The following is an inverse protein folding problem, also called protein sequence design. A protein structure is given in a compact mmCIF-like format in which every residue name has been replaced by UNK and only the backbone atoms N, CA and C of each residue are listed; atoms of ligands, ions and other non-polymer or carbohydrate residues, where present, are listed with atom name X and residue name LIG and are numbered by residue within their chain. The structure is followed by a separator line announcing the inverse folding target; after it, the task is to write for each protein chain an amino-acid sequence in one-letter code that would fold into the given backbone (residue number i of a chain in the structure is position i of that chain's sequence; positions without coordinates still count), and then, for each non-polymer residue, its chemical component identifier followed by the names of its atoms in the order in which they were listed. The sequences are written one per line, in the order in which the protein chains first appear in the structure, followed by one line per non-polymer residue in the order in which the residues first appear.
data_IF_765292246986
#
_entry.id   IF_765292246986
#
_cell.length_a   1.000
_cell.length_b   1.000
_cell.length_c   1.000
_cell.angle_alpha   90.00
_cell.angle_beta   90.00
_cell.angle_gamma   90.00
#
_symmetry.space_group_name_H-M   'P 1'
#
loop_
_entity.id
_entity.type
_entity.pdbx_description
1 polymer ?
#
# COMPACT_ATOMS: atom_id res chain seq x y z
N UNK A 1 24.15 67.63 -10.50
CA UNK A 1 24.74 68.98 -11.35
C UNK A 1 23.67 68.36 -12.57
N UNK A 2 23.50 69.87 -13.16
CA UNK A 2 23.17 70.12 -14.63
C UNK A 2 22.82 68.72 -15.35
N UNK A 3 21.34 68.54 -15.90
CA UNK A 3 20.32 69.61 -16.80
C UNK A 3 20.14 68.93 -18.07
N UNK A 4 19.40 69.55 -18.82
CA UNK A 4 18.57 69.23 -20.16
C UNK A 4 18.46 67.65 -20.32
N UNK A 5 17.56 67.25 -21.49
CA UNK A 5 16.24 68.22 -22.29
C UNK A 5 15.48 67.13 -22.57
N UNK A 6 14.08 67.99 -22.27
CA UNK A 6 12.53 67.52 -22.65
C UNK A 6 11.80 67.07 -23.74
N UNK A 7 10.99 66.49 -24.60
CA UNK A 7 10.02 66.89 -25.11
C UNK A 7 8.17 66.19 -24.84
N UNK A 8 7.98 67.45 -24.76
CA UNK A 8 6.36 67.99 -25.23
C UNK A 8 5.66 66.89 -25.91
N UNK A 9 4.55 66.71 -26.01
CA UNK A 9 3.31 67.86 -26.08
C UNK A 9 1.78 67.47 -26.00
N UNK A 10 1.11 67.78 -24.81
CA UNK A 10 -0.38 68.63 -24.85
C UNK A 10 -1.50 67.80 -25.60
N UNK A 11 -2.78 67.60 -25.32
CA UNK A 11 -3.10 68.82 -24.89
C UNK A 11 -5.12 68.35 -24.47
N UNK A 12 -5.61 68.56 -23.32
CA UNK A 12 -7.03 69.22 -22.98
C UNK A 12 -8.35 69.05 -23.51
N UNK A 13 -9.12 69.40 -22.34
CA UNK A 13 -10.08 69.84 -21.99
C UNK A 13 -11.37 68.75 -21.00
N UNK A 14 -11.24 69.14 -19.77
CA UNK A 14 -12.19 70.42 -19.15
C UNK A 14 -13.80 70.01 -20.20
N UNK A 15 -14.70 69.34 -19.03
CA UNK A 15 -14.80 69.22 -17.32
C UNK A 15 -16.07 70.09 -17.06
N UNK A 16 -16.95 68.88 -16.35
CA UNK A 16 -17.81 69.50 -15.48
C UNK A 16 -18.47 68.44 -14.71
N UNK A 17 -18.82 69.13 -13.54
CA UNK A 17 -19.76 68.67 -12.22
C UNK A 17 -21.54 68.34 -12.97
N UNK A 18 -21.51 67.25 -12.43
CA UNK A 18 -22.64 67.28 -11.59
C UNK A 18 -22.68 65.39 -10.77
N UNK A 19 -23.53 65.77 -9.39
CA UNK A 19 -23.80 64.96 -8.69
C UNK A 19 -25.06 64.40 -8.46
N UNK A 20 -25.67 63.66 -7.36
CA UNK A 20 -26.77 63.16 -6.65
C UNK A 20 -28.20 62.49 -7.57
N UNK A 21 -28.36 61.17 -7.38
CA UNK A 21 -29.55 60.67 -6.92
C UNK A 21 -30.51 59.76 -8.04
N UNK A 22 -31.13 58.84 -7.09
CA UNK A 22 -32.07 58.05 -7.28
C UNK A 22 -33.01 58.25 -8.82
N UNK A 23 -33.56 57.07 -9.74
CA UNK A 23 -34.50 56.45 -9.44
C UNK A 23 -33.98 54.85 -9.44
N UNK A 24 -34.77 54.13 -8.76
CA UNK A 24 -34.53 52.68 -8.95
C UNK A 24 -35.82 52.10 -10.21
N UNK A 25 -35.01 51.20 -10.65
CA UNK A 25 -36.42 50.74 -11.65
C UNK A 25 -36.77 48.96 -12.03
N UNK A 26 -37.17 48.36 -11.85
CA UNK A 26 -37.57 46.93 -12.20
C UNK A 26 -37.23 45.54 -12.59
N UNK A 27 -36.03 45.26 -12.39
CA UNK A 27 -35.88 44.24 -13.00
C UNK A 27 -36.72 43.31 -14.31
N UNK A 28 -36.35 43.55 -15.57
CA UNK A 28 -36.77 42.33 -16.69
C UNK A 28 -35.85 40.96 -16.83
N UNK A 29 -36.34 40.04 -16.16
CA UNK A 29 -36.08 38.94 -16.83
C UNK A 29 -35.25 38.71 -18.21
N UNK A 30 -33.98 38.90 -17.98
CA UNK A 30 -32.89 38.09 -19.05
C UNK A 30 -33.62 36.16 -19.36
N UNK A 31 -34.17 36.20 -20.70
CA UNK A 31 -33.70 35.42 -21.47
C UNK A 31 -32.94 34.47 -21.39
N UNK A 32 -32.07 33.30 -20.54
CA UNK A 32 -30.74 33.02 -20.52
C UNK A 32 -31.00 31.96 -21.69
N UNK A 33 -30.79 32.92 -22.92
CA UNK A 33 -30.47 31.34 -24.32
C UNK A 33 -29.88 30.15 -24.00
N UNK A 34 -30.40 28.88 -23.42
CA UNK A 34 -29.96 28.24 -23.42
C UNK A 34 -28.86 27.34 -24.10
N UNK A 35 -27.57 27.91 -24.66
CA UNK A 35 -26.52 26.91 -25.58
C UNK A 35 -26.87 25.66 -24.95
N UNK A 36 -27.78 24.67 -25.79
CA UNK A 36 -27.52 23.41 -25.53
C UNK A 36 -25.66 23.04 -25.74
N UNK A 37 -24.93 23.12 -25.21
CA UNK A 37 -23.59 22.79 -25.29
C UNK A 37 -23.37 21.49 -25.71
N UNK A 38 -23.41 21.10 -26.92
CA UNK A 38 -23.19 19.84 -27.70
C UNK A 38 -21.74 19.25 -26.90
N UNK A 39 -21.46 18.44 -25.99
CA UNK A 39 -20.41 17.89 -25.62
C UNK A 39 -19.72 16.86 -26.86
N UNK A 40 -19.17 17.59 -27.21
CA UNK A 40 -18.47 17.03 -28.54
C UNK A 40 -17.66 15.84 -28.10
N UNK A 41 -17.81 14.77 -27.84
CA UNK A 41 -17.53 13.78 -27.26
C UNK A 41 -16.12 13.03 -28.08
N UNK A 42 -14.83 14.02 -27.49
CA UNK A 42 -13.49 13.84 -27.77
C UNK A 42 -13.27 12.32 -28.09
N UNK A 43 -12.98 11.79 -29.32
CA UNK A 43 -12.44 10.85 -29.88
C UNK A 43 -10.66 10.81 -29.37
N UNK A 44 -10.83 10.07 -28.29
CA UNK A 44 -9.56 9.91 -28.32
C UNK A 44 -8.79 9.38 -29.76
N UNK A 45 -7.61 9.79 -30.10
CA UNK A 45 -7.01 8.77 -31.49
C UNK A 45 -6.50 8.16 -30.58
N UNK A 46 -6.58 7.25 -31.43
CA UNK A 46 -6.20 5.98 -31.36
C UNK A 46 -4.99 5.22 -32.23
N UNK A 47 -4.20 4.93 -31.75
CA UNK A 47 -3.31 4.12 -32.54
C UNK A 47 -3.12 2.54 -32.81
N UNK A 48 -1.98 1.60 -33.19
CA UNK A 48 -1.95 0.46 -32.84
C UNK A 48 -0.09 -0.03 -33.08
N UNK A 49 -0.11 -0.65 -32.17
CA UNK A 49 1.34 -1.16 -31.59
C UNK A 49 1.35 -2.39 -32.38
N UNK A 50 2.42 -2.96 -33.38
CA UNK A 50 2.82 -4.40 -33.79
C UNK A 50 4.19 -4.75 -33.35
N UNK A 51 4.17 -6.12 -33.39
CA UNK A 51 6.21 -6.43 -33.20
C UNK A 51 5.64 -8.09 -33.32
N UNK A 52 7.34 -8.23 -32.42
CA UNK A 52 7.47 -9.89 -32.07
C UNK A 52 8.11 -10.14 -30.46
N UNK A 53 7.52 -10.81 -30.05
CA UNK A 53 7.94 -11.61 -29.03
C UNK A 53 8.84 -12.93 -29.08
N UNK A 54 10.07 -12.62 -28.21
CA UNK A 54 11.26 -13.74 -29.01
C UNK A 54 11.95 -14.14 -27.28
N UNK A 55 13.00 -15.15 -27.17
CA UNK A 55 13.36 -15.21 -26.46
C UNK A 55 14.69 -14.86 -26.34
N UNK A 56 15.78 -14.56 -24.97
CA UNK A 56 17.14 -14.29 -25.18
C UNK A 56 17.22 -15.20 -26.74
N UNK A 57 17.55 -16.42 -26.96
CA UNK A 57 18.15 -17.37 -27.96
C UNK A 57 17.09 -16.92 -29.38
N UNK A 58 16.60 -15.97 -29.14
CA UNK A 58 15.79 -15.76 -30.68
C UNK A 58 14.99 -16.23 -31.46
N UNK A 59 14.33 -17.47 -30.12
CA UNK A 59 13.36 -17.69 -30.61
C UNK A 59 11.42 -17.39 -30.23
N UNK A 60 10.97 -17.78 -31.31
CA UNK A 60 9.48 -17.07 -30.93
C UNK A 60 9.01 -17.41 -29.81
N UNK A 61 7.96 -16.85 -29.16
CA UNK A 61 7.41 -16.95 -28.10
C UNK A 61 5.98 -16.77 -28.22
N UNK A 62 5.26 -17.98 -28.35
CA UNK A 62 3.91 -17.96 -28.57
C UNK A 62 2.80 -17.67 -27.11
N UNK A 63 1.60 -17.35 -27.71
CA UNK A 63 1.18 -17.11 -26.69
C UNK A 63 1.19 -16.06 -25.82
N UNK A 64 2.40 -15.08 -25.50
CA UNK A 64 2.16 -14.40 -24.62
C UNK A 64 1.04 -12.99 -24.98
N UNK A 65 0.90 -13.36 -23.27
CA UNK A 65 -0.09 -11.70 -23.45
C UNK A 65 0.69 -10.16 -23.34
N UNK A 66 0.06 -9.17 -24.22
CA UNK A 66 0.56 -8.05 -24.65
C UNK A 66 -0.30 -7.51 -24.15
N UNK A 67 -0.34 -6.73 -23.22
CA UNK A 67 -1.42 -5.63 -22.67
C UNK A 67 -1.10 -4.27 -22.37
N UNK A 68 -1.53 -3.50 -22.90
CA UNK A 68 -1.67 -1.87 -22.20
C UNK A 68 -2.19 -1.62 -20.98
N UNK A 69 -1.96 -1.18 -19.85
CA UNK A 69 -2.01 -1.28 -18.66
C UNK A 69 -2.98 -0.54 -17.96
N UNK A 70 -3.43 0.46 -18.86
CA UNK A 70 -4.58 1.72 -18.35
C UNK A 70 -6.06 1.31 -18.74
N UNK A 71 -6.21 0.09 -19.87
CA UNK A 71 -7.41 0.01 -20.16
C UNK A 71 -7.95 -1.59 -20.25
N UNK A 72 -6.84 -2.48 -19.72
CA UNK A 72 -7.07 -3.57 -19.51
C UNK A 72 -6.98 -4.49 -20.69
N UNK A 73 -7.17 -3.66 -21.76
CA UNK A 73 -6.88 -4.16 -23.76
C UNK A 73 -5.12 -6.02 -23.69
N UNK A 74 -6.23 -7.13 -24.06
CA UNK A 74 -5.09 -7.80 -23.97
C UNK A 74 -4.89 -8.46 -25.25
N UNK A 75 -4.20 -8.79 -25.62
CA UNK A 75 -3.90 -9.55 -27.26
C UNK A 75 -2.74 -10.97 -26.66
N UNK A 76 -2.89 -11.68 -27.36
CA UNK A 76 -1.88 -13.09 -27.70
C UNK A 76 -0.76 -12.86 -28.45
N UNK A 77 0.30 -13.11 -28.41
CA UNK A 77 1.29 -13.53 -29.58
C UNK A 77 1.15 -15.10 -30.34
N UNK A 78 1.15 -14.77 -31.90
CA UNK A 78 1.27 -15.94 -32.80
C UNK A 78 2.02 -17.35 -32.67
N UNK A 79 1.97 -18.05 -33.02
CA UNK A 79 3.05 -19.26 -33.15
C UNK A 79 4.16 -18.67 -33.32
N UNK A 80 4.41 -17.35 -34.40
CA UNK A 80 5.32 -16.35 -34.94
C UNK A 80 6.23 -15.52 -33.92
N UNK A 81 5.85 -15.71 -32.31
CA UNK A 81 5.81 -14.85 -31.72
C UNK A 81 5.08 -13.39 -32.31
N UNK A 82 4.73 -12.90 -33.47
CA UNK A 82 3.82 -11.87 -33.89
C UNK A 82 2.82 -11.66 -32.97
N UNK A 83 2.74 -10.33 -32.49
CA UNK A 83 1.48 -9.65 -32.15
C UNK A 83 1.04 -8.47 -32.76
N UNK A 84 -0.29 -7.93 -32.57
CA UNK A 84 -1.28 -6.76 -32.88
C UNK A 84 -1.78 -6.25 -32.01
N UNK A 85 -1.81 -4.97 -31.29
CA UNK A 85 -2.34 -4.30 -30.55
C UNK A 85 -3.05 -3.00 -30.78
N UNK A 86 -4.40 -3.12 -30.76
CA UNK A 86 -4.84 -1.28 -31.30
C UNK A 86 -6.23 -1.16 -30.34
N UNK A 87 -6.19 -0.25 -30.41
CA UNK A 87 -7.25 1.08 -29.56
C UNK A 87 -6.57 1.89 -29.15
N UNK A 88 -4.72 1.59 -28.78
CA UNK A 88 -4.17 2.09 -27.85
C UNK A 88 -4.10 3.93 -27.86
N UNK A 89 -4.53 4.95 -27.10
CA UNK A 89 -4.64 5.63 -27.27
C UNK A 89 -3.28 6.45 -27.67
N UNK A 90 -2.89 7.46 -29.06
CA UNK A 90 -1.94 8.47 -29.04
C UNK A 90 -1.35 8.71 -28.00
N UNK A 91 0.19 8.79 -28.13
CA UNK A 91 0.97 9.44 -26.76
C UNK A 91 1.58 8.31 -26.00
N UNK A 92 2.57 8.57 -25.08
CA UNK A 92 3.34 7.53 -24.73
C UNK A 92 2.44 6.73 -23.17
N UNK A 93 2.57 5.35 -23.71
CA UNK A 93 1.79 4.09 -22.97
C UNK A 93 2.85 3.21 -22.52
N UNK A 94 2.40 2.73 -21.15
CA UNK A 94 3.00 1.76 -20.46
C UNK A 94 2.16 0.59 -21.22
N UNK A 95 3.25 -0.73 -22.12
CA UNK A 95 2.87 -1.59 -22.64
C UNK A 95 3.43 -2.75 -21.96
N UNK A 96 3.10 -3.93 -21.48
CA UNK A 96 3.60 -5.17 -20.22
C UNK A 96 3.61 -6.28 -21.39
N UNK A 97 4.21 -7.29 -21.25
CA UNK A 97 4.43 -8.70 -21.95
C UNK A 97 4.86 -9.79 -21.07
N UNK A 98 3.67 -10.51 -21.26
CA UNK A 98 3.84 -11.67 -19.78
C UNK A 98 3.26 -13.41 -20.53
N UNK A 99 4.74 -14.05 -20.11
CA UNK A 99 4.24 -15.50 -20.35
C UNK A 99 4.81 -16.48 -19.58
N UNK A 100 4.16 -17.68 -19.27
CA UNK A 100 3.81 -18.49 -18.14
C UNK A 100 5.63 -18.87 -18.56
N UNK A 101 6.52 -19.02 -17.90
CA UNK A 101 7.65 -19.79 -18.20
C UNK A 101 8.80 -18.72 -18.54
N UNK A 102 8.31 -17.41 -18.19
CA UNK A 102 9.34 -16.37 -19.07
C UNK A 102 8.99 -15.13 -17.77
N UNK A 103 9.98 -14.04 -17.27
CA UNK A 103 10.25 -13.00 -16.85
C UNK A 103 8.58 -12.36 -17.71
N UNK A 104 8.32 -11.38 -16.84
CA UNK A 104 7.18 -10.18 -17.65
C UNK A 104 8.10 -8.81 -17.51
N UNK A 105 7.90 -8.25 -18.74
CA UNK A 105 8.51 -7.27 -19.18
C UNK A 105 7.52 -5.94 -19.45
N UNK A 106 8.27 -5.09 -19.31
CA UNK A 106 7.48 -3.65 -19.68
C UNK A 106 8.20 -2.56 -19.98
N UNK A 107 7.44 -1.83 -21.02
CA UNK A 107 8.40 -0.18 -21.61
C UNK A 107 7.38 0.64 -21.62
N UNK A 108 7.83 2.04 -21.76
CA UNK A 108 6.73 3.04 -22.15
C UNK A 108 7.34 2.85 -24.05
N UNK A 109 5.86 3.04 -24.76
CA UNK A 109 5.85 2.98 -26.21
C UNK A 109 5.24 4.48 -26.42
N UNK A 110 5.56 5.05 -27.43
CA UNK A 110 5.34 6.34 -28.35
C UNK A 110 4.75 5.78 -28.98
N UNK A 111 3.25 6.07 -28.71
CA UNK A 111 2.22 5.52 -30.05
C UNK A 111 1.83 6.71 -30.85
N UNK A 112 1.86 6.99 -32.14
CA UNK A 112 1.23 7.61 -33.24
C UNK A 112 -0.19 7.32 -33.72
N UNK A 113 -0.50 8.75 -33.84
CA UNK A 113 -2.22 8.63 -34.60
C UNK A 113 -1.93 7.99 -36.45
N UNK A 114 -0.94 7.92 -36.89
CA UNK A 114 -0.26 7.67 -38.41
C UNK A 114 0.91 6.33 -38.63
N UNK A 115 0.23 5.68 -39.12
CA UNK A 115 1.03 4.04 -38.84
C UNK A 115 0.70 3.63 -37.43
N UNK A 116 1.35 2.25 -37.71
CA UNK A 116 1.21 1.20 -36.48
C UNK A 116 2.81 1.31 -35.79
N UNK A 117 3.28 1.39 -34.74
CA UNK A 117 4.13 1.79 -34.00
C UNK A 117 4.93 0.27 -33.79
N UNK A 118 6.03 0.09 -33.94
CA UNK A 118 6.75 -1.14 -33.91
C UNK A 118 7.41 -1.44 -32.36
N UNK A 119 7.14 -2.15 -31.87
CA UNK A 119 7.51 -2.75 -30.42
C UNK A 119 7.74 -4.21 -30.51
N UNK A 120 8.93 -4.88 -30.63
CA UNK A 120 10.09 -6.05 -30.38
C UNK A 120 10.57 -6.36 -29.11
N UNK A 121 10.20 -7.35 -28.53
CA UNK A 121 10.53 -7.68 -26.81
C UNK A 121 11.37 -8.95 -27.28
N UNK A 122 12.40 -8.97 -26.13
CA UNK A 122 13.10 -10.01 -25.46
C UNK A 122 12.54 -10.33 -24.35
N UNK A 123 11.98 -12.00 -24.03
CA UNK A 123 12.24 -12.33 -22.52
C UNK A 123 12.97 -13.15 -22.25
N UNK A 124 13.60 -12.90 -20.66
CA UNK A 124 13.97 -13.63 -20.23
C UNK A 124 13.76 -15.43 -19.54
N UNK A 125 13.39 -16.24 -19.67
CA UNK A 125 12.99 -17.36 -19.45
C UNK A 125 12.70 -17.32 -17.49
N UNK A 126 11.98 -17.57 -16.99
CA UNK A 126 11.89 -17.24 -15.46
C UNK A 126 11.94 -18.43 -14.91
N UNK A 127 13.25 -18.63 -13.77
CA UNK A 127 13.78 -20.08 -13.37
C UNK A 127 12.55 -20.84 -13.08
N UNK A 128 12.90 -21.99 -13.49
CA UNK A 128 11.42 -23.16 -13.09
C UNK A 128 11.64 -24.22 -11.60
N UNK A 129 12.11 -23.26 -10.66
CA UNK A 129 12.39 -24.10 -9.18
C UNK A 129 10.68 -23.65 -8.36
N UNK A 130 10.01 -24.22 -8.52
CA UNK A 130 8.52 -23.97 -7.88
C UNK A 130 9.06 -24.22 -6.15
N UNK A 131 9.58 -23.70 -5.11
CA UNK A 131 9.28 -23.33 -3.66
C UNK A 131 7.69 -23.30 -3.49
N UNK A 132 7.20 -24.01 -4.13
CA UNK A 132 5.47 -23.65 -3.62
C UNK A 132 5.22 -24.00 -2.15
N UNK A 133 5.73 -23.13 -1.51
CA UNK A 133 5.16 -23.13 -0.01
C UNK A 133 4.15 -22.80 0.33
N UNK A 134 2.90 -23.40 0.71
CA UNK A 134 1.35 -23.17 1.17
C UNK A 134 0.84 -22.94 2.45
N UNK A 135 0.93 -21.07 2.66
CA UNK A 135 0.54 -20.72 4.16
C UNK A 135 -0.58 -21.18 3.83
N UNK A 136 -0.94 -22.63 4.84
CA UNK A 136 -1.94 -22.92 5.27
C UNK A 136 -2.30 -22.40 7.00
N UNK A 137 -1.63 -21.86 7.86
CA UNK A 137 -1.64 -21.88 9.18
C UNK A 137 -1.09 -20.10 9.47
N UNK A 138 -2.17 -19.58 10.52
CA UNK A 138 -0.93 -18.42 11.02
C UNK A 138 -0.26 -18.87 12.01
N UNK A 139 0.77 -18.05 12.12
CA UNK A 139 1.39 -18.74 13.51
C UNK A 139 1.53 -17.30 14.41
N UNK A 140 1.32 -17.16 15.81
CA UNK A 140 0.80 -15.81 15.98
C UNK A 140 1.74 -15.74 17.92
N UNK A 141 2.48 -15.16 17.89
CA UNK A 141 3.14 -14.95 18.72
C UNK A 141 3.22 -13.21 19.11
N UNK A 142 2.24 -12.57 18.15
CA UNK A 142 2.10 -10.93 17.81
C UNK A 142 0.50 -10.58 18.50
N UNK A 143 -0.27 -11.43 17.93
CA UNK A 143 -1.96 -12.02 18.41
C UNK A 143 -2.27 -12.24 19.58
N UNK A 144 -1.92 -12.56 20.55
CA UNK A 144 -1.92 -12.70 21.55
C UNK A 144 -2.93 -11.81 22.51
N UNK A 145 -2.12 -10.82 22.51
CA UNK A 145 -2.73 -9.67 22.85
C UNK A 145 -3.98 -8.92 21.71
N UNK A 146 -3.36 -8.57 20.12
CA UNK A 146 -4.86 -7.90 19.37
C UNK A 146 -6.10 -8.94 18.85
N UNK A 147 -5.89 -10.41 19.73
CA UNK A 147 -6.91 -11.34 19.14
C UNK A 147 -8.21 -10.89 19.66
N UNK A 148 -7.92 -10.42 21.43
CA UNK A 148 -8.63 -9.96 22.08
C UNK A 148 -9.60 -8.70 21.35
N UNK A 149 -8.31 -7.74 21.23
CA UNK A 149 -8.80 -6.35 20.67
C UNK A 149 -9.66 -6.78 19.80
N UNK A 150 -9.12 -7.67 18.53
CA UNK A 150 -9.97 -7.55 17.18
C UNK A 150 -11.36 -8.68 17.92
N UNK A 151 -11.27 -9.48 18.35
CA UNK A 151 -12.48 -10.19 18.82
C UNK A 151 -13.53 -9.09 19.18
N UNK A 152 -13.31 -7.96 19.84
CA UNK A 152 -14.35 -6.94 20.58
C UNK A 152 -14.34 -6.00 19.77
N UNK A 153 -13.58 -5.42 18.68
CA UNK A 153 -13.78 -5.20 17.67
C UNK A 153 -14.89 -5.65 16.69
N UNK A 154 -14.92 -6.71 16.07
CA UNK A 154 -15.78 -7.66 15.10
C UNK A 154 -17.33 -7.53 16.04
N UNK A 155 -17.11 -8.09 17.22
CA UNK A 155 -18.51 -7.82 18.12
C UNK A 155 -19.12 -6.22 18.42
N UNK A 156 -18.18 -5.32 18.07
CA UNK A 156 -19.12 -4.35 18.13
C UNK A 156 -19.70 -4.14 19.62
N UNK A 157 -19.23 -4.40 20.45
CA UNK A 157 -20.50 -4.03 22.06
C UNK A 157 -19.76 -3.21 22.74
N UNK A 158 -20.33 -2.46 23.24
CA UNK A 158 -20.55 -1.92 24.62
C UNK A 158 -19.54 -0.42 24.22
N UNK A 159 -18.12 -0.51 24.26
CA UNK A 159 -17.17 0.37 23.68
C UNK A 159 -17.25 1.08 22.02
N UNK A 160 -16.40 2.10 22.12
CA UNK A 160 -15.71 3.01 20.56
C UNK A 160 -14.71 2.63 20.45
N UNK A 161 -14.24 1.92 19.12
CA UNK A 161 -13.42 1.62 18.45
C UNK A 161 -12.41 2.86 17.47
N UNK A 162 -11.44 3.20 17.87
CA UNK A 162 -11.05 4.08 16.56
C UNK A 162 -9.75 2.54 16.31
N UNK A 163 -9.80 2.76 15.01
CA UNK A 163 -8.59 1.45 14.12
C UNK A 163 -7.91 2.03 13.37
N UNK A 164 -6.60 0.91 13.25
CA UNK A 164 -5.52 2.00 12.28
C UNK A 164 -5.69 2.48 11.21
N UNK A 165 -6.91 2.16 10.25
CA UNK A 165 -7.58 2.84 9.20
C UNK A 165 -8.20 4.06 9.42
N UNK A 166 -8.60 4.22 10.92
CA UNK A 166 -9.29 5.24 11.01
C UNK A 166 -8.53 6.34 11.36
N UNK A 167 -7.12 5.85 12.12
CA UNK A 167 -6.42 6.88 12.47
C UNK A 167 -5.54 7.35 10.85
N UNK A 168 -5.34 6.75 9.92
CA UNK A 168 -4.55 6.96 8.61
C UNK A 168 -5.26 7.68 8.06
N UNK A 169 -6.54 7.54 7.88
CA UNK A 169 -7.75 8.61 6.65
C UNK A 169 -8.12 9.69 7.88
N UNK A 170 -7.94 9.87 9.29
CA UNK A 170 -8.12 10.85 9.63
C UNK A 170 -7.27 12.28 10.35
N UNK A 171 -5.96 11.89 9.61
CA UNK A 171 -5.16 12.59 9.66
C UNK A 171 -4.43 13.08 11.13
N UNK A 172 -4.79 12.27 11.69
CA UNK A 172 -4.75 12.81 13.95
C UNK A 172 -3.22 12.81 13.89
N UNK A 173 -2.60 13.84 14.51
CA UNK A 173 -1.91 14.08 14.56
C UNK A 173 -1.35 13.42 16.37
N UNK A 174 -2.24 13.39 17.12
CA UNK A 174 -2.02 12.92 18.72
C UNK A 174 -3.48 12.23 19.29
N UNK A 175 -3.43 11.04 20.06
CA UNK A 175 -4.32 10.37 20.60
C UNK A 175 -5.46 11.20 21.02
N UNK A 176 -5.09 12.87 21.90
CA UNK A 176 -6.57 13.34 22.18
C UNK A 176 -6.79 14.08 21.02
N UNK A 177 -6.72 14.45 19.37
CA UNK A 177 -7.33 14.74 18.67
C UNK A 177 -8.38 13.55 18.39
N UNK A 178 -7.41 12.46 18.04
CA UNK A 178 -8.21 10.99 17.85
C UNK A 178 -9.46 10.79 18.68
N UNK A 179 -9.35 11.77 19.99
CA UNK A 179 -10.48 10.93 21.41
C UNK A 179 -11.73 11.92 20.57
N UNK A 180 -11.41 13.23 20.81
CA UNK A 180 -12.23 14.74 20.23
C UNK A 180 -13.68 14.05 19.57
N UNK A 181 -13.56 13.44 18.76
CA UNK A 181 -14.74 12.46 17.58
C UNK A 181 -15.50 11.32 18.44
N UNK A 182 -15.46 11.55 19.48
CA UNK A 182 -16.17 10.28 20.44
C UNK A 182 -17.02 10.93 21.42
N UNK A 183 -18.48 10.76 20.89
CA UNK A 183 -19.56 11.50 21.85
C UNK A 183 -19.22 10.86 23.75
N UNK A 184 -19.29 12.02 24.22
CA UNK A 184 -19.26 11.81 25.77
C UNK A 184 -17.95 11.78 26.20
N UNK A 185 -16.74 11.76 25.52
CA UNK A 185 -15.52 12.17 25.75
C UNK A 185 -14.76 13.46 26.04
N UNK A 186 -14.21 14.00 27.03
CA UNK A 186 -14.36 15.03 27.68
C UNK A 186 -13.02 15.88 27.92
N UNK A 187 -12.21 16.64 27.44
CA UNK A 187 -10.94 17.05 27.67
C UNK A 187 -10.01 18.55 28.11
N UNK A 188 -9.80 18.61 29.19
CA UNK A 188 -9.89 19.63 30.39
C UNK A 188 -8.21 19.84 30.46
N UNK A 189 -7.86 21.11 31.06
CA UNK A 189 -6.87 21.22 31.16
C UNK A 189 -6.77 20.92 33.05
N UNK A 190 -5.29 20.31 33.43
CA UNK A 190 -5.23 19.92 34.69
C UNK A 190 -5.38 21.43 35.73
N UNK A 191 -5.40 21.27 36.82
CA UNK A 191 -5.44 21.89 37.58
C UNK A 191 -3.78 23.42 37.95
N UNK A 192 -4.15 24.47 37.97
CA UNK A 192 -3.03 25.12 38.09
C UNK A 192 -1.94 24.16 39.08
N UNK A 193 -0.44 24.22 38.88
CA UNK A 193 0.57 23.50 39.81
C UNK A 193 0.55 21.90 39.36
N UNK A 194 -0.34 21.53 38.90
CA UNK A 194 -0.14 20.48 38.71
C UNK A 194 0.79 19.67 36.93
N UNK A 195 1.93 19.33 37.00
CA UNK A 195 2.79 18.83 35.71
C UNK A 195 1.76 17.53 35.32
N UNK A 196 1.08 17.82 34.59
CA UNK A 196 -0.33 16.52 34.30
C UNK A 196 -0.26 16.62 32.63
N UNK A 197 -0.41 16.00 31.99
CA UNK A 197 -1.10 16.17 30.26
C UNK A 197 -2.51 16.56 30.45
N UNK A 198 -2.81 16.60 29.48
CA UNK A 198 -4.60 17.02 29.40
C UNK A 198 -5.25 15.42 30.23
N UNK A 199 -5.96 16.28 31.00
CA UNK A 199 -6.79 15.48 32.08
C UNK A 199 -7.92 14.92 30.74
N UNK A 200 -8.37 13.36 30.41
CA UNK A 200 -9.47 12.96 30.13
C UNK A 200 -10.32 12.71 30.75
N UNK A 201 -11.97 12.89 30.38
CA UNK A 201 -12.83 12.27 31.31
C UNK A 201 -13.77 11.67 30.82
N UNK A 202 -15.06 11.12 31.12
CA UNK A 202 -16.19 10.67 30.29
C UNK A 202 -17.48 10.87 30.99
N UNK A 203 -18.41 11.67 30.05
CA UNK A 203 -19.76 12.19 30.66
C UNK A 203 -19.47 13.14 31.74
N UNK A 204 -19.98 13.06 32.86
CA UNK A 204 -20.07 13.86 33.77
C UNK A 204 -19.28 12.96 35.10
N UNK A 205 -18.17 12.32 35.29
CA UNK A 205 -17.10 11.82 35.65
C UNK A 205 -16.36 12.88 36.20
N UNK A 206 -16.00 12.83 37.51
CA UNK A 206 -14.80 13.47 38.31
C UNK A 206 -13.35 12.87 38.10
N UNK A 207 -13.40 11.43 37.88
CA UNK A 207 -11.98 10.76 37.66
C UNK A 207 -11.88 10.32 36.38
N UNK A 208 -10.42 10.29 35.79
CA UNK A 208 -9.67 9.30 34.57
C UNK A 208 -10.33 8.06 34.18
N UNK A 209 -10.77 7.62 33.38
CA UNK A 209 -10.74 6.25 32.91
C UNK A 209 -9.27 5.76 33.39
N UNK A 210 -9.17 4.06 33.70
CA UNK A 210 -8.41 3.27 33.61
C UNK A 210 -7.68 3.13 32.11
N UNK A 211 -6.26 3.23 32.00
CA UNK A 211 -5.77 3.14 31.08
C UNK A 211 -4.98 1.71 30.82
N UNK A 212 -5.41 0.76 29.87
CA UNK A 212 -4.76 -0.30 29.47
C UNK A 212 -3.80 0.43 28.61
N UNK A 213 -2.23 -0.58 28.52
CA UNK A 213 -0.97 -0.66 27.56
C UNK A 213 -1.44 -1.82 26.79
N UNK A 214 -1.51 -2.97 25.48
CA UNK A 214 -0.93 -3.75 25.33
C UNK A 214 -1.97 -5.57 26.34
N UNK A 215 -3.05 -5.08 27.17
CA UNK A 215 -3.83 -5.63 27.85
C UNK A 215 -2.85 -5.72 29.23
N UNK A 216 -2.25 -4.63 29.49
CA UNK A 216 -2.02 -4.57 30.95
C UNK A 216 -2.63 -3.20 31.92
N UNK A 217 -2.87 -3.09 32.98
CA UNK A 217 -3.35 -1.91 33.20
C UNK A 217 -2.00 -0.86 33.45
N UNK A 218 -2.12 0.73 33.03
CA UNK A 218 -1.37 1.58 33.81
C UNK A 218 -1.26 2.25 35.00
N UNK A 219 0.09 2.10 35.79
CA UNK A 219 -0.59 2.55 37.04
C UNK A 219 -0.09 3.94 37.61
N UNK A 220 -0.52 5.06 36.59
CA UNK A 220 -0.67 6.31 36.91
C UNK A 220 -2.32 6.90 37.15
N UNK A 221 -2.53 7.49 38.12
CA UNK A 221 -3.86 8.00 38.31
C UNK A 221 -3.73 9.24 37.37
N UNK A 222 -2.83 9.59 36.98
CA UNK A 222 -2.93 10.95 35.61
C UNK A 222 -2.07 10.45 35.00
N UNK A 223 -2.97 9.84 33.37
CA UNK A 223 -2.00 8.93 32.58
C UNK A 223 -1.93 10.08 31.60
N UNK A 224 -0.99 10.91 30.82
CA UNK A 224 -0.52 11.56 29.73
C UNK A 224 -0.61 10.30 28.89
N UNK A 225 -1.76 11.01 27.59
CA UNK A 225 -2.18 10.64 26.38
C UNK A 225 -1.53 11.30 25.48
N UNK A 226 -0.42 12.19 25.47
CA UNK A 226 0.44 12.87 24.55
C UNK A 226 1.85 12.30 24.61
N UNK A 227 1.94 11.34 25.89
CA UNK A 227 2.55 10.39 25.61
C UNK A 227 3.62 9.26 24.61
N UNK A 228 2.29 8.98 23.81
CA UNK A 228 2.41 7.94 23.26
C UNK A 228 1.91 8.18 21.59
N UNK A 229 2.98 7.91 20.73
CA UNK A 229 3.13 8.53 19.16
C UNK A 229 1.97 7.74 18.71
N UNK A 230 1.00 8.16 17.94
CA UNK A 230 0.03 7.90 17.59
C UNK A 230 0.41 6.58 16.13
N UNK A 231 1.43 6.72 16.01
CA UNK A 231 1.93 6.07 15.00
C UNK A 231 2.35 4.50 14.91
N UNK A 232 2.58 4.65 16.55
CA UNK A 232 2.45 3.16 17.33
C UNK A 232 1.59 2.37 17.65
N UNK A 233 0.43 3.00 17.34
CA UNK A 233 -1.03 2.48 17.76
C UNK A 233 -1.47 1.60 16.76
N UNK A 234 -2.20 0.49 16.83
CA UNK A 234 -2.39 -0.14 16.13
C UNK A 234 -4.23 -0.08 16.23
N UNK A 235 -4.51 0.05 17.29
CA UNK A 235 -5.97 0.43 18.00
C UNK A 235 -6.00 1.22 18.80
N UNK A 236 -7.38 1.56 19.45
CA UNK A 236 -7.64 2.05 20.96
C UNK A 236 -9.10 1.50 20.68
N UNK A 237 -9.63 1.19 22.44
CA UNK A 237 -10.73 1.42 22.83
C UNK A 237 -11.14 1.66 23.56
N UNK A 238 -12.64 2.31 23.84
CA UNK A 238 -13.12 3.47 24.45
C UNK A 238 -14.18 2.98 25.11
N UNK A 239 -14.44 2.74 26.25
CA UNK A 239 -15.79 2.03 27.41
C UNK A 239 -15.82 3.21 28.51
N UNK A 240 -17.29 4.18 27.95
CA UNK A 240 -17.61 4.92 28.34
C UNK A 240 -18.01 4.56 30.17
N UNK A 241 -18.21 3.88 30.66
CA UNK A 241 -18.66 3.16 32.35
C UNK A 241 -18.12 1.81 31.90
N UNK A 242 -17.89 1.49 33.33
CA UNK A 242 -18.02 -0.04 33.84
C UNK A 242 -18.77 -1.08 33.46
N UNK A 243 -19.73 -0.79 33.49
CA UNK A 243 -20.98 -1.41 32.90
C UNK A 243 -20.63 -1.92 31.39
N UNK A 244 -19.50 -1.24 30.30
CA UNK A 244 -19.79 -1.13 28.95
C UNK A 244 -18.60 -2.20 28.95
N UNK A 245 -17.57 -2.12 29.97
CA UNK A 245 -15.79 -2.69 30.27
C UNK A 245 -16.10 -4.10 30.02
N UNK A 246 -15.11 -4.93 29.34
CA UNK A 246 -15.07 -6.69 28.98
C UNK A 246 -14.35 -6.85 30.02
N UNK A 247 -14.63 -8.17 30.52
CA UNK A 247 -14.29 -8.83 31.65
C UNK A 247 -12.74 -8.59 31.41
N UNK A 248 -11.91 -8.92 30.47
CA UNK A 248 -10.47 -9.34 30.33
C UNK A 248 -9.77 -7.62 30.54
N UNK A 249 -10.82 -6.54 30.95
CA UNK A 249 -10.29 -5.22 31.00
C UNK A 249 -10.62 -4.73 32.32
N UNK A 250 -11.16 -5.70 33.32
CA UNK A 250 -11.48 -5.06 34.44
C UNK A 250 -10.20 -4.98 35.37
N UNK A 251 -10.27 -3.72 36.06
CA UNK A 251 -9.02 -3.11 36.81
C UNK A 251 -9.23 -3.88 38.07
N UNK A 252 -7.96 -4.13 38.56
CA UNK A 252 -8.03 -4.51 40.35
C UNK A 252 -8.79 -3.19 41.12
N UNK A 253 -9.54 -3.83 41.84
CA UNK A 253 -10.32 -3.27 43.10
C UNK A 253 -11.54 -2.16 42.34
N UNK A 254 -11.78 -2.56 41.14
CA UNK A 254 -12.64 -1.38 40.25
C UNK A 254 -12.37 -0.18 40.01
N UNK A 255 -11.26 -0.26 39.37
CA UNK A 255 -10.23 1.24 39.10
C UNK A 255 -11.21 1.62 37.70
N UNK A 256 -12.08 0.42 37.24
CA UNK A 256 -12.80 0.57 35.68
C UNK A 256 -14.31 1.52 36.23
N UNK A 257 -14.34 1.66 37.74
CA UNK A 257 -15.52 2.97 37.53
C UNK A 257 -15.50 3.98 36.76
N UNK A 258 -14.30 4.84 36.28
CA UNK A 258 -14.38 5.89 35.46
C UNK A 258 -14.40 5.51 33.91
N UNK A 259 -14.69 4.21 33.48
CA UNK A 259 -14.34 3.40 31.86
C UNK A 259 -12.92 2.94 31.98
N UNK A 260 -12.92 2.74 30.49
CA UNK A 260 -11.52 2.42 30.09
C UNK A 260 -11.19 2.74 28.94
N UNK A 261 -9.80 3.27 28.76
CA UNK A 261 -9.11 3.31 27.68
C UNK A 261 -8.18 2.12 27.07
N UNK A 262 -8.46 0.98 26.76
CA UNK A 262 -7.07 0.23 26.02
C UNK A 262 -6.52 0.68 24.70
N UNK A 263 -5.21 1.04 24.91
CA UNK A 263 -4.55 1.12 23.62
C UNK A 263 -3.79 -0.23 23.46
N UNK A 264 -3.24 -0.84 22.18
CA UNK A 264 -3.44 -1.64 21.56
C UNK A 264 -1.91 -1.18 20.75
N UNK A 265 -0.83 -1.34 20.85
CA UNK A 265 0.60 -1.44 20.20
C UNK A 265 0.98 -2.11 18.77
N UNK A 266 1.57 -1.23 18.06
CA UNK A 266 1.16 -1.55 16.66
C UNK A 266 2.42 -2.80 16.89
N UNK A 267 2.23 -4.02 16.28
CA UNK A 267 3.33 -5.19 15.77
C UNK A 267 4.29 -4.49 15.49
N UNK A 268 5.97 -4.82 15.47
CA UNK A 268 6.87 -4.21 15.12
C UNK A 268 7.16 -4.48 13.84
N UNK A 269 6.64 -4.29 12.95
CA UNK A 269 6.42 -4.05 11.51
C UNK A 269 8.57 -3.83 10.94
N UNK A 270 8.99 -5.11 10.56
CA UNK A 270 10.63 -5.43 10.49
C UNK A 270 10.66 -4.20 9.29
N UNK A 271 11.53 -3.45 9.12
CA UNK A 271 11.41 -1.59 8.75
C UNK A 271 12.18 -2.81 7.31
N UNK A 272 11.52 -3.07 5.73
CA UNK A 272 11.79 -3.06 4.85
C UNK A 272 12.81 -1.66 4.08
N UNK A 273 14.46 -2.46 4.08
CA UNK A 273 15.04 -0.87 3.54
C UNK A 273 14.41 -0.19 2.16
N UNK A 274 14.16 1.11 2.30
CA UNK A 274 13.66 1.53 1.18
C UNK A 274 14.25 1.42 -0.28
N UNK A 275 13.59 0.51 -0.95
CA UNK A 275 14.12 0.20 -2.31
C UNK A 275 14.51 1.68 -3.17
N UNK A 276 16.10 1.83 -3.42
CA UNK A 276 16.36 3.25 -3.84
C UNK A 276 16.96 3.23 -5.30
N UNK A 277 16.20 2.99 -6.29
CA UNK A 277 16.62 3.08 -7.88
C UNK A 277 16.47 1.52 -8.04
N UNK A 278 15.61 0.96 -8.05
CA UNK A 278 14.39 -0.09 -8.69
C UNK A 278 14.80 -0.18 -10.15
N UNK A 279 14.78 0.29 -10.85
CA UNK A 279 15.07 0.48 -12.15
C UNK A 279 16.38 0.16 -12.96
N UNK A 280 17.42 1.06 -11.70
CA UNK A 280 18.88 1.23 -12.45
C UNK A 280 19.39 -0.18 -11.92
N UNK A 281 18.68 -0.79 -10.67
CA UNK A 281 20.11 -1.84 -10.34
C UNK A 281 18.79 -3.07 -10.72
N UNK A 282 17.58 -3.02 -11.03
CA UNK A 282 16.79 -3.97 -12.38
C UNK A 282 18.18 -4.29 -13.76
N UNK A 283 18.34 -2.78 -14.54
CA UNK A 283 18.81 -2.73 -15.45
C UNK A 283 20.59 -3.39 -15.54
N UNK A 284 21.25 -3.14 -13.93
CA UNK A 284 22.08 -3.90 -13.68
C UNK A 284 22.20 -4.98 -13.42
N UNK A 285 21.02 -6.28 -12.85
CA UNK A 285 20.81 -7.24 -12.69
C UNK A 285 20.90 -8.35 -14.27
N UNK A 286 20.07 -7.50 -14.96
CA UNK A 286 20.25 -8.37 -16.44
C UNK A 286 21.26 -8.02 -16.72
N UNK A 287 22.70 -7.85 -16.69
CA UNK A 287 23.68 -7.55 -17.11
C UNK A 287 24.47 -8.29 -16.55
N UNK A 288 24.23 -8.74 -14.71
CA UNK A 288 25.13 -9.68 -13.95
C UNK A 288 24.37 -10.72 -14.61
N UNK A 289 23.73 -10.98 -14.95
CA UNK A 289 22.67 -12.47 -15.55
C UNK A 289 23.24 -12.76 -17.02
N UNK A 290 23.10 -12.17 -17.71
CA UNK A 290 23.66 -12.12 -19.10
C UNK A 290 25.35 -12.23 -18.98
N UNK A 291 26.21 -12.04 -18.30
CA UNK A 291 27.54 -12.13 -17.76
C UNK A 291 27.91 -13.14 -16.95
N UNK A 292 26.91 -13.42 -16.75
CA UNK A 292 27.23 -15.20 -15.93
C UNK A 292 27.51 -14.80 -14.17
N UNK A 293 27.70 -13.54 -14.06
CA UNK A 293 28.05 -13.35 -12.63
C UNK A 293 27.08 -13.68 -11.56
N UNK A 294 26.04 -13.13 -11.88
CA UNK A 294 24.18 -13.97 -11.05
C UNK A 294 24.14 -14.70 -11.69
N UNK A 295 23.73 -16.48 -11.33
CA UNK A 295 23.22 -17.18 -11.93
C UNK A 295 21.96 -17.70 -11.09
N UNK A 296 21.22 -18.53 -12.45
CA UNK A 296 19.98 -18.81 -12.39
C UNK A 296 19.64 -20.25 -11.36
N UNK A 297 18.99 -20.81 -11.04
CA UNK A 297 18.49 -22.12 -10.19
C UNK A 297 19.27 -23.43 -10.74
N UNK A 298 19.03 -22.91 -12.73
CA UNK A 298 19.61 -24.49 -13.23
C UNK A 298 21.05 -24.41 -13.82
N UNK A 299 21.62 -23.18 -13.26
CA UNK A 299 23.16 -22.99 -13.62
C UNK A 299 23.77 -22.91 -12.63
N UNK A 300 23.41 -23.22 -11.19
CA UNK A 300 24.26 -24.25 -9.90
C UNK A 300 24.28 -25.43 -9.78
N UNK A 301 25.02 -25.67 -9.35
CA UNK A 301 25.26 -27.14 -8.76
C UNK A 301 24.43 -27.34 -7.44
N UNK A 302 24.19 -26.90 -6.37
CA UNK A 302 23.27 -26.60 -5.11
C UNK A 302 22.82 -25.13 -5.08
N UNK A 303 21.45 -24.88 -5.24
CA UNK A 303 20.57 -24.05 -4.96
C UNK A 303 20.74 -23.10 -3.38
N UNK A 304 20.91 -21.90 -3.20
CA UNK A 304 20.37 -21.51 -2.18
C UNK A 304 18.92 -21.41 -1.58
N UNK A 305 19.29 -22.00 -0.20
CA UNK A 305 18.46 -22.20 0.32
C UNK A 305 18.45 -21.90 2.04
N UNK A 306 17.09 -21.95 2.61
CA UNK A 306 17.13 -21.28 4.06
C UNK A 306 17.89 -22.20 5.16
N UNK A 307 18.76 -21.27 5.66
CA UNK A 307 19.54 -22.28 6.92
C UNK A 307 18.53 -22.33 7.21
N UNK A 308 17.12 -22.52 8.13
CA UNK A 308 16.70 -22.63 8.93
C UNK A 308 15.65 -22.94 8.96
N UNK A 309 14.95 -23.90 7.98
CA UNK A 309 13.81 -24.87 7.75
C UNK A 309 12.90 -23.67 6.53
N UNK A 310 11.64 -23.83 6.47
CA UNK A 310 10.74 -23.37 5.80
C UNK A 310 10.80 -22.05 5.41
N UNK A 311 10.23 -21.14 5.04
CA UNK A 311 9.88 -20.02 5.06
C UNK A 311 8.79 -19.53 5.59
N UNK A 312 8.60 -19.12 6.76
CA UNK A 312 7.44 -18.47 7.53
C UNK A 312 6.72 -17.39 7.07
N UNK A 313 5.73 -17.21 6.15
CA UNK A 313 4.49 -16.10 5.76
C UNK A 313 3.23 -15.84 6.21
N UNK A 314 3.47 -14.71 6.97
CA UNK A 314 1.93 -14.24 7.14
C UNK A 314 0.81 -13.93 6.13
N UNK A 315 -0.28 -15.09 6.58
CA UNK A 315 -1.53 -14.65 6.06
C UNK A 315 -2.22 -13.11 6.23
N UNK A 316 -2.54 -12.20 4.75
CA UNK A 316 -2.44 -10.48 5.47
C UNK A 316 -3.96 -10.80 5.78
N UNK A 317 -4.26 -10.54 6.87
CA UNK A 317 -5.52 -10.05 7.89
C UNK A 317 -6.68 -9.78 7.11
N UNK A 318 -6.59 -8.79 5.99
CA UNK A 318 -8.10 -8.46 5.47
C UNK A 318 -7.98 -9.42 3.96
N UNK A 319 -7.40 -10.50 3.91
CA UNK A 319 -7.36 -10.98 2.64
C UNK A 319 -8.12 -12.43 3.81
N UNK A 320 -7.48 -12.79 4.44
CA UNK A 320 -8.26 -13.99 5.45
C UNK A 320 -9.18 -13.75 6.01
N UNK A 321 -9.40 -12.30 6.51
CA UNK A 321 -11.09 -12.07 6.81
C UNK A 321 -11.85 -12.58 5.90
N UNK A 322 -11.52 -12.39 4.36
CA UNK A 322 -12.72 -12.19 2.99
C UNK A 322 -12.69 -13.73 2.72
N UNK A 323 -11.85 -14.63 3.28
CA UNK A 323 -11.84 -15.93 2.78
C UNK A 323 -11.12 -16.20 1.01
N UNK A 324 -10.35 -14.77 0.83
CA UNK A 324 -9.15 -14.61 -0.41
C UNK A 324 -8.63 -15.54 -0.53
N UNK A 325 -8.09 -16.37 -1.42
CA UNK A 325 -7.14 -17.22 -1.64
C UNK A 325 -6.04 -16.30 -2.97
N UNK A 326 -5.20 -17.16 -3.00
CA UNK A 326 -4.07 -16.11 -4.18
C UNK A 326 -2.98 -16.43 -4.00
N UNK A 327 -2.14 -16.06 -4.75
CA UNK A 327 -0.56 -16.18 -4.84
C UNK A 327 0.30 -14.92 -5.16
N UNK A 328 1.71 -15.11 -4.17
CA UNK A 328 2.59 -13.63 -4.98
C UNK A 328 3.99 -14.36 -5.48
N UNK A 329 4.58 -14.14 -6.37
CA UNK A 329 5.64 -14.37 -6.87
C UNK A 329 6.55 -12.92 -6.47
N UNK A 330 7.98 -13.04 -5.71
CA UNK A 330 8.85 -12.27 -5.40
C UNK A 330 10.19 -12.83 -6.69
N UNK A 331 10.88 -12.06 -6.63
CA UNK A 331 12.26 -11.95 -7.24
C UNK A 331 13.72 -11.20 -5.91
N UNK A 332 14.96 -11.85 -5.98
CA UNK A 332 15.98 -11.40 -5.58
C UNK A 332 16.77 -12.05 -5.58
N UNK A 333 18.30 -11.47 -5.49
CA UNK A 333 19.33 -11.75 -5.77
C UNK A 333 19.75 -12.32 -3.92
N UNK A 334 20.12 -13.58 -3.82
CA UNK A 334 21.18 -14.20 -2.51
C UNK A 334 22.16 -14.02 -3.17
N UNK A 335 23.84 -13.10 -2.35
CA UNK A 335 24.91 -12.72 -2.81
C UNK A 335 25.67 -14.13 -2.22
N UNK A 336 27.07 -14.09 -2.54
CA UNK A 336 28.26 -15.00 -2.38
C UNK A 336 27.80 -15.47 -0.65
N UNK A 337 27.51 -14.39 0.18
CA UNK A 337 27.71 -14.55 1.69
C UNK A 337 26.18 -15.18 2.26
N UNK A 338 25.21 -15.59 1.34
CA UNK A 338 23.97 -16.03 2.00
C UNK A 338 22.73 -14.31 2.65
N UNK A 339 23.35 -13.39 1.87
CA UNK A 339 22.24 -12.58 2.04
C UNK A 339 21.89 -11.71 0.69
N UNK A 340 20.45 -11.57 1.04
CA UNK A 340 19.77 -10.84 -0.37
C UNK A 340 20.15 -9.24 -0.14
N UNK A 341 20.36 -9.33 -1.41
CA UNK A 341 20.62 -7.80 -2.21
C UNK A 341 19.06 -7.16 -2.33
N UNK A 342 18.68 -6.61 -1.07
CA UNK A 342 17.77 -5.69 -0.94
C UNK A 342 17.42 -4.82 -2.52
N UNK A 343 18.30 -4.43 -3.08
CA UNK A 343 18.15 -3.47 -4.31
C UNK A 343 17.99 -4.16 -5.27
N UNK A 344 17.60 -5.58 -5.21
CA UNK A 344 17.18 -6.04 -6.31
C UNK A 344 15.92 -7.09 -6.07
N UNK A 345 15.15 -6.87 -5.07
CA UNK A 345 13.82 -7.24 -4.48
C UNK A 345 13.07 -7.31 -4.85
N UNK A 346 12.09 -7.37 -5.85
CA UNK A 346 11.07 -7.37 -6.91
C UNK A 346 9.67 -8.13 -6.65
N UNK A 347 8.54 -7.60 -7.08
CA UNK A 347 7.20 -8.40 -6.71
C UNK A 347 7.04 -8.20 -7.97
N UNK A 348 7.43 -9.99 -9.34
CA UNK A 348 6.92 -9.77 -10.27
C UNK A 348 5.66 -10.30 -9.90
N UNK A 349 4.61 -10.75 -9.52
CA UNK A 349 2.60 -10.95 -9.74
C UNK A 349 3.03 -10.89 -7.93
N UNK A 350 1.45 -10.54 -7.71
CA UNK A 350 0.66 -10.92 -6.59
C UNK A 350 -0.83 -10.80 -7.03
N UNK A 351 -1.93 -11.59 -6.37
CA UNK A 351 -3.61 -11.38 -7.12
C UNK A 351 -3.77 -10.66 -6.41
N UNK A 352 -3.08 -10.13 -5.28
CA UNK A 352 -3.51 -8.74 -4.43
C UNK A 352 -2.39 -8.09 -3.93
N UNK A 353 -2.17 -7.09 -3.82
CA UNK A 353 -0.74 -6.46 -3.40
C UNK A 353 -0.43 -6.58 -1.84
N UNK A 354 -1.59 -6.93 -1.23
CA UNK A 354 -1.17 -7.55 0.49
C UNK A 354 -0.42 -8.66 0.44
N UNK A 355 -0.74 -9.83 -0.29
CA UNK A 355 0.35 -10.71 -0.65
C UNK A 355 1.69 -10.92 -0.72
N UNK A 356 1.93 -9.47 -1.93
CA UNK A 356 3.61 -9.31 -2.18
C UNK A 356 4.37 -8.85 -0.90
N UNK A 357 3.14 -7.74 -0.34
CA UNK A 357 3.87 -6.98 0.91
C UNK A 357 4.41 -8.16 2.10
N UNK A 358 3.38 -9.45 2.06
CA UNK A 358 3.42 -10.52 3.39
C UNK A 358 5.07 -11.33 3.15
N UNK A 359 5.38 -11.40 1.59
CA UNK A 359 6.47 -12.31 1.09
C UNK A 359 7.33 -11.79 1.61
N UNK A 360 7.30 -10.44 0.78
CA UNK A 360 8.39 -9.28 1.25
C UNK A 360 8.70 -9.37 2.72
N UNK A 361 7.96 -9.09 3.92
CA UNK A 361 8.18 -9.02 5.16
C UNK A 361 8.51 -10.32 5.92
N UNK A 362 8.20 -11.55 5.54
CA UNK A 362 8.68 -13.16 5.54
C UNK A 362 10.38 -12.96 5.41
N UNK A 363 10.92 -12.66 4.60
CA UNK A 363 12.40 -12.21 3.77
C UNK A 363 13.10 -11.99 4.87
N UNK A 364 12.90 -10.84 5.74
CA UNK A 364 13.74 -9.98 6.61
C UNK A 364 14.15 -10.39 7.34
N UNK A 365 13.40 -11.20 8.35
CA UNK A 365 14.06 -12.30 9.40
C UNK A 365 14.66 -13.60 8.96
N UNK A 366 14.94 -13.85 7.46
CA UNK A 366 15.64 -14.96 6.76
C UNK A 366 17.46 -14.93 7.05
N UNK A 367 17.68 -16.40 6.90
CA UNK A 367 19.31 -16.83 6.57
C UNK A 367 19.07 -17.64 6.11
N UNK A 368 20.20 -17.39 5.19
CA UNK A 368 20.02 -18.08 3.82
C UNK A 368 21.90 -18.83 3.34
N UNK A 369 21.76 -20.01 3.00
CA UNK A 369 23.42 -20.51 2.25
C UNK A 369 23.18 -20.07 1.05
N UNK A 370 24.62 -19.70 0.87
CA UNK A 370 24.76 -19.50 -0.64
C UNK A 370 24.71 -20.40 -1.50
N UNK A 371 24.17 -20.45 -2.95
CA UNK A 371 24.60 -21.28 -3.68
C UNK A 371 25.95 -21.86 -4.08
N UNK A 372 26.41 -23.03 -4.43
CA UNK A 372 27.34 -23.44 -4.56
C UNK A 372 27.32 -23.78 -6.33
N UNK A 373 28.63 -23.34 -6.66
CA UNK A 373 29.14 -23.73 -8.29
C UNK A 373 30.56 -24.27 -8.52
N UNK A 374 30.63 -25.57 -9.08
CA UNK A 374 32.08 -25.68 -8.24
C UNK A 374 33.15 -25.96 -7.41
N UNK A 375 32.34 -26.28 -6.30
CA UNK A 375 32.50 -26.11 -4.96
C UNK A 375 32.92 -24.57 -4.21
N UNK A 376 32.48 -23.35 -5.05
CA UNK A 376 32.54 -22.09 -4.97
C UNK A 376 31.17 -21.35 -4.83
N UNK A 377 31.13 -20.70 -3.49
CA UNK A 377 29.78 -19.80 -3.36
C UNK A 377 29.89 -18.44 -4.54
N UNK A 378 28.23 -19.05 -5.02
CA UNK A 378 27.89 -18.12 -6.25
C UNK A 378 26.90 -17.29 -6.03
N UNK A 379 26.72 -15.77 -6.29
CA UNK A 379 25.53 -14.96 -6.43
C UNK A 379 23.95 -16.04 -7.15
N UNK A 380 22.89 -15.79 -6.86
CA UNK A 380 22.36 -16.75 -7.39
C UNK A 380 20.49 -15.71 -7.55
N UNK A 381 20.27 -15.69 -8.35
CA UNK A 381 18.81 -14.75 -8.53
C UNK A 381 17.83 -16.00 -8.08
N UNK A 382 17.42 -15.85 -6.60
CA UNK A 382 15.64 -16.23 -6.36
C UNK A 382 14.82 -16.23 -7.23
N UNK A 383 14.08 -16.73 -7.69
CA UNK A 383 12.08 -16.91 -7.70
C UNK A 383 11.44 -17.63 -6.67
N UNK A 384 10.94 -16.65 -5.93
CA UNK A 384 10.26 -17.43 -4.92
C UNK A 384 8.34 -17.15 -4.83
N UNK A 385 7.81 -18.39 -5.32
CA UNK A 385 5.92 -18.59 -5.71
C UNK A 385 5.31 -18.74 -3.91
N UNK A 386 4.62 -18.15 -3.41
CA UNK A 386 4.14 -18.38 -2.18
C UNK A 386 2.61 -18.46 -2.72
N UNK A 387 1.68 -19.70 -2.33
CA UNK A 387 0.59 -19.80 -2.43
C UNK A 387 -0.53 -19.33 -0.63
N UNK A 388 -1.40 -18.88 -0.75
CA UNK A 388 -2.43 -18.34 0.22
C UNK A 388 -3.61 -18.98 -0.21
N UNK A 389 -3.75 -20.36 0.87
CA UNK A 389 -5.35 -20.77 0.79
C UNK A 389 -5.44 -20.66 2.20
N UNK A 390 -6.71 -19.95 2.48
CA UNK A 390 -7.83 -20.02 3.35
C UNK A 390 -8.18 -21.09 3.54
N UNK A 391 -8.25 -22.02 5.19
CA UNK A 391 -8.68 -23.26 5.07
C UNK A 391 -10.09 -22.93 4.64
N UNK A 392 -10.89 -24.48 4.23
CA UNK A 392 -12.43 -24.19 4.42
C UNK A 392 -12.78 -24.16 5.56
N UNK A 393 -14.28 -23.14 5.16
CA UNK A 393 -15.06 -23.10 6.92
C UNK A 393 -15.36 -24.62 7.45
N UNK A 394 -14.89 -24.42 9.10
CA UNK A 394 -15.83 -25.59 9.40
C UNK A 394 -16.89 -26.43 9.31
N UNK A 395 -17.39 -27.80 8.35
CA UNK A 395 -18.16 -27.92 8.44
C UNK A 395 -18.85 -28.60 9.46
N UNK A 396 -19.16 -28.07 10.56
CA UNK A 396 -19.84 -28.51 11.72
C UNK A 396 -20.67 -27.09 12.44
N UNK A 397 -21.51 -26.83 11.95
CA UNK A 397 -22.91 -26.27 12.98
C UNK A 397 -23.86 -26.47 12.06
N UNK A 398 -24.49 -27.40 12.25
CA UNK A 398 -26.18 -27.73 11.52
C UNK A 398 -26.62 -26.64 12.55
N UNK A 399 -27.76 -25.13 11.84
CA UNK A 399 -28.35 -24.41 12.68
C UNK A 399 -29.75 -25.25 13.14
N UNK A 400 -29.35 -25.81 14.38
CA UNK A 400 -30.59 -26.73 15.26
C UNK A 400 -31.67 -25.85 15.61
N UNK A 401 -32.37 -24.54 15.06
CA UNK A 401 -33.21 -23.81 15.08
C UNK A 401 -33.63 -22.87 16.04
#
# INVERSE_FOLDING_TARGET
MRVHTALRIRSQLHGLLLAVVLVGTVGAPSLARATRGTVRRAVMQTGTIRGVVRDAQGTPVASAEVQWLSSGAVVRSKDDGSYILSGVPVGPVYVRVRRIGYLATQREIAVSGQGAATADWTLARAPQEMAVLTVNARREPSDSRLAGYRARLDAKRGGYFITRERIEQSGNRSMLDAFRGIPGVRIGTPPRGVNAGRLVRFRSSTCQPLVFIDGFAASATDFDFESIDLNMVEGIEIYLSSNSVPPELMGPRGLEQCGVVAVWSRPAQARTPKAKGTDERRAELLKELAAGTVLTAEQVDTAATLTNGDLEVDYPEVLWRTGVNGQATVEFVIDRTGRIDWGTLAVISATHAPFGAAVMQALVPTKWDAAIKGQSPVAQLVVLTIEFTHPPAPTGVVANR
#
